data_IF_390138707347
#
_entry.id   IF_390138707347
#
_cell.length_a   1.000
_cell.length_b   1.000
_cell.length_c   1.000
_cell.angle_alpha   90.00
_cell.angle_beta   90.00
_cell.angle_gamma   90.00
#
_symmetry.space_group_name_H-M   'P 1'
#
loop_
_entity.id
_entity.type
_entity.pdbx_description
1 polymer ?
#
# COMPACT_ATOMS: atom_id res chain seq x y z
N UNK A 1 -60.52 -9.00 -8.19
CA UNK A 1 -59.17 -8.49 -9.50
C UNK A 1 -58.30 -8.02 -8.80
N UNK A 2 -58.04 -6.30 -8.83
CA UNK A 2 -57.17 -5.61 -7.89
C UNK A 2 -56.23 -6.06 -6.81
N UNK A 3 -56.86 -7.08 -5.82
CA UNK A 3 -56.34 -7.33 -4.79
C UNK A 3 -54.87 -8.33 -5.10
N UNK A 4 -55.39 -9.55 -5.93
CA UNK A 4 -54.29 -10.17 -6.59
C UNK A 4 -52.88 -10.14 -7.04
N UNK A 5 -52.77 -8.70 -7.47
CA UNK A 5 -51.61 -8.25 -8.23
C UNK A 5 -51.19 -6.95 -7.14
N UNK A 6 -51.79 -6.49 -5.98
CA UNK A 6 -51.04 -5.87 -5.30
C UNK A 6 -50.18 -6.74 -3.66
N UNK A 7 -50.69 -8.00 -3.47
CA UNK A 7 -49.88 -8.82 -3.23
C UNK A 7 -48.80 -9.02 -3.88
N UNK A 8 -49.14 -10.07 -4.81
CA UNK A 8 -48.00 -10.04 -5.89
C UNK A 8 -46.60 -8.74 -5.85
N UNK A 9 -47.15 -7.51 -6.42
CA UNK A 9 -46.15 -6.37 -6.49
C UNK A 9 -45.76 -5.82 -5.10
N UNK A 10 -46.57 -6.60 -3.96
CA UNK A 10 -45.72 -6.35 -2.46
C UNK A 10 -44.69 -6.70 -2.28
N UNK A 11 -44.92 -8.31 -2.36
CA UNK A 11 -43.96 -9.45 -2.62
C UNK A 11 -42.67 -9.14 -2.93
N UNK A 12 -42.98 -8.70 -4.62
CA UNK A 12 -41.85 -8.42 -5.23
C UNK A 12 -40.56 -6.92 -5.16
N UNK A 13 -41.52 -6.24 -4.35
CA UNK A 13 -41.03 -4.75 -3.66
C UNK A 13 -39.94 -5.48 -2.50
N UNK A 14 -41.13 -6.38 -1.95
CA UNK A 14 -39.94 -6.65 -0.51
C UNK A 14 -38.54 -7.55 -0.68
N UNK A 15 -38.80 -8.52 -1.58
CA UNK A 15 -37.71 -9.27 -2.54
C UNK A 15 -36.82 -8.28 -3.03
N UNK A 16 -37.18 -7.25 -3.93
CA UNK A 16 -35.64 -7.07 -4.28
C UNK A 16 -35.30 -5.76 -3.26
N UNK A 17 -36.12 -5.07 -1.95
CA UNK A 17 -35.61 -4.39 -0.83
C UNK A 17 -34.22 -5.43 -0.41
N UNK A 18 -34.76 -6.75 0.19
CA UNK A 18 -34.00 -7.20 0.72
C UNK A 18 -32.90 -7.69 -0.38
N UNK A 19 -32.74 -7.44 -1.59
CA UNK A 19 -31.46 -7.93 -2.11
C UNK A 19 -30.58 -6.76 -2.12
N UNK A 20 -31.05 -5.75 -2.14
CA UNK A 20 -30.36 -4.52 -2.02
C UNK A 20 -29.37 -4.06 -1.35
N UNK A 21 -30.16 -4.32 0.05
CA UNK A 21 -29.82 -4.73 1.63
C UNK A 21 -28.54 -5.30 1.31
N UNK A 22 -28.31 -6.89 1.11
CA UNK A 22 -27.29 -7.69 1.05
C UNK A 22 -26.33 -7.22 -0.11
N UNK A 23 -26.37 -6.51 -1.03
CA UNK A 23 -25.78 -6.04 -1.80
C UNK A 23 -24.80 -5.14 -1.04
N UNK A 24 -25.36 -4.58 -0.70
CA UNK A 24 -24.74 -2.92 0.27
C UNK A 24 -23.69 -3.30 1.35
N UNK A 25 -24.54 -4.74 1.82
CA UNK A 25 -23.66 -5.50 3.25
C UNK A 25 -22.28 -6.31 2.71
N UNK A 26 -22.32 -6.47 1.45
CA UNK A 26 -21.19 -7.62 0.89
C UNK A 26 -20.36 -5.95 0.47
N UNK A 27 -20.83 -4.82 -0.03
CA UNK A 27 -20.00 -4.15 -0.12
C UNK A 27 -18.88 -3.12 0.41
N UNK A 28 -19.70 -2.78 2.18
CA UNK A 28 -18.92 -2.27 2.99
C UNK A 28 -18.23 -3.45 3.77
N UNK A 29 -18.64 -4.80 3.66
CA UNK A 29 -17.78 -5.39 4.05
C UNK A 29 -16.20 -6.23 3.80
N UNK A 30 -16.29 -5.46 2.01
CA UNK A 30 -14.48 -5.60 1.08
C UNK A 30 -14.14 -3.92 1.31
N UNK A 31 -14.87 -3.31 1.82
CA UNK A 31 -14.34 -2.06 2.16
C UNK A 31 -13.44 -1.91 3.36
N UNK A 32 -13.75 -2.69 4.09
CA UNK A 32 -13.28 -2.74 5.78
C UNK A 32 -11.85 -3.26 5.61
N UNK A 33 -11.32 -4.60 4.89
CA UNK A 33 -10.32 -4.97 4.24
C UNK A 33 -8.82 -4.64 4.87
N UNK A 34 -8.66 -3.58 5.62
CA UNK A 34 -7.52 -2.97 6.14
C UNK A 34 -6.40 -4.33 6.89
N UNK A 35 -5.06 -4.37 5.66
CA UNK A 35 -4.04 -5.55 6.29
C UNK A 35 -3.71 -4.67 7.96
N UNK A 36 -3.51 -6.00 8.69
CA UNK A 36 -3.13 -5.27 10.07
C UNK A 36 -1.61 -4.62 9.49
N UNK A 37 -1.55 -3.68 10.03
CA UNK A 37 -0.17 -2.76 10.43
C UNK A 37 1.25 -4.06 11.19
N UNK A 38 1.67 -4.21 10.56
CA UNK A 38 2.63 -4.83 11.16
C UNK A 38 3.83 -3.48 12.33
N UNK A 39 3.76 -3.55 13.13
CA UNK A 39 4.54 -3.29 14.01
C UNK A 39 6.06 -3.23 13.84
N UNK A 40 6.25 -2.08 13.15
CA UNK A 40 7.95 -1.84 13.05
C UNK A 40 9.23 -0.91 13.37
N UNK A 41 9.82 -1.29 13.96
CA UNK A 41 11.13 0.02 13.77
C UNK A 41 11.55 0.72 12.89
N UNK A 42 11.72 1.69 13.03
CA UNK A 42 12.73 1.88 11.86
C UNK A 42 14.05 2.27 11.93
N UNK A 43 15.16 1.54 11.10
CA UNK A 43 16.22 1.79 11.32
C UNK A 43 17.15 2.30 10.02
N UNK A 44 18.39 2.89 10.28
CA UNK A 44 19.41 3.06 9.28
C UNK A 44 20.32 2.07 8.70
N UNK A 45 20.94 2.31 7.78
CA UNK A 45 22.02 1.31 7.38
C UNK A 45 22.56 2.03 5.77
N UNK A 46 24.17 2.10 6.27
CA UNK A 46 24.63 2.67 4.65
C UNK A 46 25.41 1.41 4.13
N UNK A 47 25.25 1.75 2.57
CA UNK A 47 25.66 1.16 2.00
C UNK A 47 26.46 1.11 0.23
N UNK A 48 27.22 0.55 -0.12
CA UNK A 48 27.76 1.19 -1.23
C UNK A 48 27.34 0.32 -2.66
N UNK A 49 27.44 2.02 -3.41
CA UNK A 49 26.40 1.84 -4.47
C UNK A 49 27.18 1.13 -5.20
N UNK A 50 26.76 -0.12 -6.30
CA UNK A 50 27.54 -1.00 -7.15
C UNK A 50 27.77 -0.46 -8.32
N UNK A 51 28.49 -1.18 -9.31
CA UNK A 51 28.27 -0.98 -10.93
C UNK A 51 27.14 -1.12 -11.54
N UNK A 52 26.63 0.26 -12.32
CA UNK A 52 25.60 0.16 -12.96
C UNK A 52 24.51 0.11 -12.00
N UNK A 53 24.23 0.47 -10.73
CA UNK A 53 23.22 0.52 -9.79
C UNK A 53 22.45 1.71 -9.96
N UNK A 54 21.24 2.01 -9.91
CA UNK A 54 20.31 2.96 -9.20
C UNK A 54 19.83 2.84 -8.40
N UNK A 55 19.18 3.74 -7.55
CA UNK A 55 18.25 4.05 -7.20
C UNK A 55 16.72 3.36 -6.87
N UNK A 56 16.21 2.82 -8.37
CA UNK A 56 14.99 2.16 -8.52
C UNK A 56 15.86 0.75 -8.07
N UNK A 57 16.74 0.14 -8.68
CA UNK A 57 17.40 -1.50 -8.18
C UNK A 57 17.42 -1.30 -6.71
N UNK A 58 17.70 0.08 -5.93
CA UNK A 58 18.08 0.22 -4.30
C UNK A 58 16.94 -0.11 -3.61
N UNK A 59 15.82 0.60 -3.96
CA UNK A 59 14.83 0.58 -3.84
C UNK A 59 13.82 -0.89 -3.54
N UNK A 60 14.50 -1.66 -4.96
CA UNK A 60 13.79 -2.83 -5.07
C UNK A 60 14.30 -3.81 -4.52
N UNK A 61 15.61 -3.69 -3.99
CA UNK A 61 16.69 -5.13 -2.86
C UNK A 61 16.16 -4.48 -1.58
N UNK A 62 15.87 -3.15 -1.08
CA UNK A 62 15.71 -2.67 0.05
C UNK A 62 14.67 -2.35 0.63
N UNK A 63 13.97 -1.74 0.04
CA UNK A 63 12.29 -1.00 0.29
C UNK A 63 11.69 -2.47 0.79
N UNK A 64 11.26 -1.75 2.20
CA UNK A 64 10.18 -2.37 2.88
C UNK A 64 8.77 -2.57 2.53
N UNK A 65 7.71 -3.61 3.09
CA UNK A 65 6.56 -3.32 2.76
C UNK A 65 5.87 -1.80 3.55
N UNK A 66 6.29 -1.27 4.61
CA UNK A 66 5.71 -0.05 4.76
C UNK A 66 5.71 1.17 3.80
N UNK A 67 6.54 1.02 3.05
CA UNK A 67 6.95 2.01 1.75
C UNK A 67 5.47 1.39 0.78
N UNK A 68 4.88 2.88 0.43
CA UNK A 68 3.59 3.00 -0.45
C UNK A 68 4.21 2.16 -2.30
N UNK A 69 5.83 2.85 -2.00
CA UNK A 69 5.81 2.65 -3.83
C UNK A 69 7.34 2.87 -3.37
N UNK A 70 8.45 2.27 -4.46
CA UNK A 70 9.98 2.32 -4.73
C UNK A 70 9.94 4.50 -4.86
N UNK A 71 8.71 4.86 -5.34
CA UNK A 71 9.29 6.03 -5.93
C UNK A 71 9.27 6.99 -4.45
N UNK A 72 8.18 6.21 -3.50
CA UNK A 72 8.34 6.95 -2.66
C UNK A 72 9.47 7.02 -1.57
N UNK A 73 10.39 5.42 -1.59
CA UNK A 73 11.06 4.80 -0.81
C UNK A 73 12.67 5.88 -1.74
N UNK A 74 12.83 6.43 -2.49
CA UNK A 74 13.99 6.88 -3.53
C UNK A 74 13.87 8.21 -3.08
N UNK A 75 12.19 9.08 -3.22
CA UNK A 75 12.10 10.26 -2.20
C UNK A 75 12.86 10.31 -0.68
N UNK A 76 12.58 9.53 0.25
CA UNK A 76 13.22 9.58 1.30
C UNK A 76 14.80 9.59 1.27
N UNK A 77 15.31 8.52 0.19
CA UNK A 77 17.04 8.20 0.30
C UNK A 77 16.86 9.18 0.00
N UNK A 78 16.91 10.16 -0.95
CA UNK A 78 17.37 11.28 -1.81
C UNK A 78 17.42 12.47 -0.25
N UNK A 79 16.45 12.31 0.51
CA UNK A 79 16.50 13.52 1.38
C UNK A 79 17.22 12.96 2.77
N UNK A 80 17.45 11.61 2.79
CA UNK A 80 18.63 11.60 4.14
C UNK A 80 19.93 11.58 3.64
N UNK A 81 20.37 11.55 2.29
CA UNK A 81 21.73 11.66 1.70
C UNK A 81 22.16 13.17 0.85
N UNK A 82 21.05 13.96 1.19
CA UNK A 82 21.09 15.55 0.84
C UNK A 82 21.49 15.62 -1.18
N UNK A 83 20.29 14.12 -1.61
CA UNK A 83 20.75 14.42 -3.01
C UNK A 83 19.47 14.95 -3.84
N UNK A 84 19.87 15.75 -4.83
CA UNK A 84 19.14 17.05 -5.26
C UNK A 84 18.40 16.22 -6.87
N UNK A 85 19.42 15.04 -7.36
CA UNK A 85 19.02 14.20 -8.73
C UNK A 85 19.45 13.04 -8.42
N UNK A 86 18.86 12.27 -8.94
CA UNK A 86 18.70 10.33 -9.17
C UNK A 86 19.88 10.12 -9.97
N UNK A 87 20.64 10.78 -10.95
CA UNK A 87 21.40 10.52 -11.77
C UNK A 87 22.88 11.04 -11.41
N UNK A 88 22.93 11.65 -10.04
CA UNK A 88 24.20 12.04 -9.81
C UNK A 88 24.93 10.70 -8.86
N UNK A 89 24.32 9.79 -8.32
CA UNK A 89 24.70 8.53 -7.73
C UNK A 89 25.98 7.73 -8.62
N UNK A 90 27.01 7.27 -8.28
CA UNK A 90 28.04 6.40 -8.96
C UNK A 90 28.53 4.95 -7.99
N UNK A 91 29.23 4.42 -8.85
CA UNK A 91 29.80 3.37 -8.12
C UNK A 91 30.86 3.62 -6.89
N UNK A 92 30.94 2.75 -5.93
CA UNK A 92 31.47 3.39 -4.64
C UNK A 92 30.92 4.06 -3.98
N UNK A 93 30.10 4.84 -4.02
CA UNK A 93 29.77 6.12 -2.95
C UNK A 93 28.95 5.05 -2.22
N UNK A 94 29.14 5.88 -0.93
CA UNK A 94 28.10 5.41 0.46
C UNK A 94 26.90 6.08 0.82
N UNK A 95 25.73 5.50 0.43
CA UNK A 95 24.38 5.77 0.87
C UNK A 95 23.95 5.69 2.06
N UNK A 96 23.24 6.32 2.76
CA UNK A 96 22.65 5.96 4.07
C UNK A 96 21.26 4.97 3.33
N UNK A 97 20.29 4.58 3.69
CA UNK A 97 19.35 3.96 3.56
C UNK A 97 18.28 4.00 4.88
N UNK A 98 17.09 4.02 5.15
CA UNK A 98 15.75 3.33 5.89
C UNK A 98 15.56 1.97 5.25
N UNK A 99 15.57 1.31 6.56
CA UNK A 99 15.00 0.23 6.39
C UNK A 99 13.99 -0.31 7.59
N UNK A 100 12.99 -1.21 7.74
CA UNK A 100 11.82 -1.57 8.75
C UNK A 100 12.22 -2.92 9.40
N UNK A 101 12.28 -2.89 10.51
CA UNK A 101 12.67 -4.28 11.03
C UNK A 101 11.54 -4.95 11.99
N UNK A 102 11.08 -5.52 12.44
CA UNK A 102 10.01 -5.68 13.16
C UNK A 102 10.86 -6.45 14.91
N UNK A 103 12.29 -6.73 14.44
CA UNK A 103 13.45 -6.97 15.12
C UNK A 103 13.96 -5.48 16.15
N UNK A 104 13.97 -5.52 17.71
CA UNK A 104 14.60 -4.55 18.30
C UNK A 104 15.90 -4.49 18.21
N UNK A 105 16.72 -3.67 17.49
CA UNK A 105 18.21 -4.06 17.49
C UNK A 105 18.99 -2.41 18.30
#
# INVERSE_FOLDING_TARGET
MVKRYSCLFTAILITFLILAVSLSICFTVNADQEKPKRLAYKYYTDIVIQKGESLWDIANEHMTEEYDSPKTYIKEVKSINSLTDVDKIYAGQRIVIPYYSTELK
#
